data_IF_597602856709
#
_entry.id   IF_597602856709
#
_cell.length_a   1.000
_cell.length_b   1.000
_cell.length_c   1.000
_cell.angle_alpha   90.00
_cell.angle_beta   90.00
_cell.angle_gamma   90.00
#
_symmetry.space_group_name_H-M   'P 1'
#
loop_
_entity.id
_entity.type
_entity.pdbx_description
1 polymer ?
#
# COMPACT_ATOMS: atom_id res chain seq x y z
N UNK A 1 6.38 -5.89 -13.12
CA UNK A 1 5.10 -6.68 -13.80
C UNK A 1 4.48 -7.15 -12.26
N UNK A 2 5.05 -8.07 -11.47
CA UNK A 2 4.26 -8.78 -10.49
C UNK A 2 3.80 -7.96 -9.95
N UNK A 3 4.26 -6.96 -9.04
CA UNK A 3 3.68 -6.16 -7.74
C UNK A 3 2.17 -5.18 -8.70
N UNK A 4 2.20 -5.00 -9.97
CA UNK A 4 1.07 -4.50 -10.77
C UNK A 4 -0.26 -5.53 -10.87
N UNK A 5 0.08 -6.76 -11.04
CA UNK A 5 -0.68 -7.65 -11.07
C UNK A 5 -1.28 -7.76 -9.92
N UNK A 6 -0.55 -7.85 -8.63
CA UNK A 6 -0.93 -8.00 -7.74
C UNK A 6 -2.13 -6.47 -7.16
N UNK A 7 -1.97 -5.70 -7.53
CA UNK A 7 -2.56 -4.50 -7.58
C UNK A 7 -3.92 -4.49 -8.04
N UNK A 8 -3.54 -4.62 -9.51
CA UNK A 8 -4.59 -4.68 -10.09
C UNK A 8 -5.79 -5.77 -9.71
N UNK A 9 -5.64 -7.09 -9.12
CA UNK A 9 -6.14 -8.15 -8.38
C UNK A 9 -6.91 -7.69 -7.06
N UNK A 10 -6.05 -6.48 -6.71
CA UNK A 10 -6.63 -5.67 -5.14
C UNK A 10 -7.63 -4.90 -5.53
N UNK A 11 -7.17 -4.44 -6.50
CA UNK A 11 -8.53 -3.14 -6.91
C UNK A 11 -9.52 -3.47 -7.69
N UNK A 12 -9.67 -4.40 -8.24
CA UNK A 12 -10.76 -5.45 -8.60
C UNK A 12 -11.67 -6.05 -7.58
N UNK A 13 -10.88 -6.38 -6.24
CA UNK A 13 -11.80 -7.20 -5.21
C UNK A 13 -12.27 -6.27 -3.94
N UNK A 14 -11.63 -4.79 -3.88
CA UNK A 14 -12.12 -3.81 -3.19
C UNK A 14 -13.09 -3.32 -3.68
N UNK A 15 -13.27 -3.04 -5.50
CA UNK A 15 -14.62 -2.68 -6.21
C UNK A 15 -15.99 -3.43 -6.27
N UNK A 16 -15.68 -4.90 -5.60
CA UNK A 16 -16.77 -6.07 -5.10
C UNK A 16 -17.31 -6.00 -4.06
N UNK A 17 -16.52 -5.28 -3.13
CA UNK A 17 -16.57 -5.46 -1.67
C UNK A 17 -17.30 -4.02 -1.12
N UNK A 18 -17.09 -2.46 -1.90
CA UNK A 18 -17.79 -1.51 -1.71
C UNK A 18 -19.61 -1.54 -1.71
N UNK A 19 -19.79 -1.64 -0.67
CA UNK A 19 -21.33 -1.24 -0.15
C UNK A 19 -21.06 0.25 -0.09
N UNK A 20 -22.10 0.70 -1.18
CA UNK A 20 -22.51 2.41 -1.18
C UNK A 20 -23.40 2.30 0.45
N UNK A 21 -23.27 2.95 1.02
CA UNK A 21 -24.52 2.91 2.10
C UNK A 21 -23.59 4.36 2.39
N UNK A 22 -24.94 5.36 1.65
CA UNK A 22 -25.04 6.65 1.60
C UNK A 22 -26.31 7.45 0.86
N UNK A 23 -27.07 8.06 1.61
CA UNK A 23 -28.34 8.29 1.34
C UNK A 23 -28.44 9.47 0.61
N UNK A 24 -27.05 9.86 0.20
CA UNK A 24 -26.77 11.00 -0.75
C UNK A 24 -26.87 10.96 -2.09
N UNK A 25 -27.45 12.35 -2.83
CA UNK A 25 -27.28 12.10 -4.44
C UNK A 25 -25.93 12.10 -5.14
N UNK A 26 -26.09 10.39 -6.08
CA UNK A 26 -24.89 10.58 -6.14
C UNK A 26 -23.61 11.39 -7.03
N UNK A 27 -24.32 12.51 -7.27
CA UNK A 27 -23.55 13.47 -7.88
C UNK A 27 -22.97 14.64 -6.86
N UNK A 28 -23.48 14.98 -6.43
CA UNK A 28 -23.01 15.32 -4.84
C UNK A 28 -21.40 14.65 -4.30
N UNK A 29 -21.66 13.63 -4.38
CA UNK A 29 -20.73 12.54 -3.74
C UNK A 29 -19.12 12.63 -4.42
N UNK A 30 -19.86 12.19 -5.36
CA UNK A 30 -18.39 12.85 -6.42
C UNK A 30 -18.29 13.95 -7.09
N UNK A 31 -18.80 14.89 -6.87
CA UNK A 31 -18.16 16.23 -6.90
C UNK A 31 -17.25 16.34 -5.24
N UNK A 32 -17.78 16.19 -4.19
CA UNK A 32 -17.16 16.28 -2.71
C UNK A 32 -15.59 15.38 -2.93
N UNK A 33 -16.00 14.40 -3.50
CA UNK A 33 -14.75 13.60 -3.46
C UNK A 33 -13.76 13.78 -4.45
N UNK A 34 -14.21 14.13 -5.36
CA UNK A 34 -12.85 15.10 -6.57
C UNK A 34 -12.37 16.32 -5.57
N UNK A 35 -13.28 17.22 -5.02
CA UNK A 35 -13.06 18.50 -4.48
C UNK A 35 -11.83 17.75 -3.36
N UNK A 36 -12.37 17.01 -2.52
CA UNK A 36 -11.31 16.08 -1.34
C UNK A 36 -9.52 15.82 -1.86
N UNK A 37 -9.80 15.07 -3.35
CA UNK A 37 -8.84 14.50 -4.03
C UNK A 37 -7.73 15.84 -4.45
N UNK A 38 -8.52 17.31 -4.73
CA UNK A 38 -7.76 18.02 -5.25
C UNK A 38 -7.16 18.92 -4.39
N UNK A 39 -7.84 19.06 -3.01
CA UNK A 39 -7.94 19.66 -1.47
C UNK A 39 -6.31 18.91 -1.13
N UNK A 40 -6.54 17.65 -1.01
CA UNK A 40 -5.21 17.12 -0.42
C UNK A 40 -4.10 16.48 -1.24
N UNK A 41 -4.35 16.72 -2.77
CA UNK A 41 -3.20 16.83 -3.74
C UNK A 41 -2.31 17.65 -3.77
N UNK A 42 -3.41 18.78 -3.12
CA UNK A 42 -2.53 20.44 -3.31
C UNK A 42 -1.81 20.07 -2.04
N UNK A 43 -2.32 20.05 -0.96
CA UNK A 43 -1.92 19.74 0.68
C UNK A 43 -0.74 18.83 0.85
N UNK A 44 -0.47 17.62 0.30
CA UNK A 44 0.27 17.16 -0.45
C UNK A 44 2.17 17.08 -1.01
N UNK A 45 1.52 18.04 -1.51
CA UNK A 45 2.10 18.79 -2.77
C UNK A 45 3.15 19.73 -2.13
N UNK A 46 2.25 21.05 -1.43
CA UNK A 46 2.70 22.02 -0.71
C UNK A 46 3.17 22.14 0.58
N UNK A 47 2.18 21.26 1.50
CA UNK A 47 2.50 21.43 2.89
C UNK A 47 3.45 20.32 3.29
N UNK A 48 2.79 19.41 2.97
CA UNK A 48 3.67 18.08 3.68
C UNK A 48 5.26 17.74 3.33
N UNK A 49 5.81 18.79 2.37
CA UNK A 49 6.94 18.53 2.21
C UNK A 49 8.05 19.45 3.12
N UNK A 50 7.53 20.20 3.34
CA UNK A 50 8.53 21.44 4.31
C UNK A 50 8.11 20.59 6.25
N UNK A 51 7.01 20.37 6.06
CA UNK A 51 6.80 19.47 7.34
C UNK A 51 7.38 18.31 7.43
N UNK A 52 7.91 17.53 6.63
CA UNK A 52 8.46 16.63 6.71
C UNK A 52 9.93 16.52 6.97
N UNK A 53 10.68 17.79 6.27
CA UNK A 53 11.95 18.01 6.05
C UNK A 53 12.08 18.43 7.45
N UNK A 54 11.29 19.36 8.04
CA UNK A 54 11.51 20.23 9.39
C UNK A 54 11.50 19.11 10.92
N UNK A 55 10.69 18.13 10.36
CA UNK A 55 10.83 16.97 11.45
C UNK A 55 11.99 16.05 11.30
N UNK A 56 12.48 15.54 9.70
CA UNK A 56 13.80 15.43 9.93
C UNK A 56 15.13 15.75 10.27
N UNK A 57 15.08 17.24 10.41
CA UNK A 57 15.28 18.31 11.16
C UNK A 57 15.55 18.10 12.96
N UNK A 58 14.92 17.55 12.92
CA UNK A 58 14.44 17.56 14.87
C UNK A 58 14.57 16.91 15.53
N UNK A 59 14.15 15.44 14.71
CA UNK A 59 13.16 14.61 15.21
C UNK A 59 14.12 12.75 15.12
N UNK A 60 14.33 11.99 15.92
CA UNK A 60 15.04 10.71 15.51
C UNK A 60 14.29 10.12 14.59
N UNK A 61 14.46 8.99 14.07
CA UNK A 61 14.13 8.32 12.72
C UNK A 61 12.82 7.61 13.39
N UNK A 62 12.58 7.07 14.39
CA UNK A 62 11.42 6.36 15.07
C UNK A 62 10.08 7.15 15.38
N UNK A 63 10.35 8.57 15.61
CA UNK A 63 9.78 9.86 16.00
C UNK A 63 9.15 10.04 14.46
N UNK A 64 9.59 10.29 13.35
CA UNK A 64 8.87 10.45 11.86
C UNK A 64 7.84 9.14 11.38
N UNK A 65 8.44 8.35 11.85
CA UNK A 65 7.46 6.87 11.96
C UNK A 65 6.16 6.99 12.29
N UNK A 66 5.97 7.50 13.70
CA UNK A 66 4.88 7.70 14.54
C UNK A 66 4.14 8.52 13.44
N UNK A 67 5.01 9.74 13.42
CA UNK A 67 3.88 10.67 12.89
C UNK A 67 2.84 11.06 11.86
N UNK A 68 4.31 9.80 10.76
CA UNK A 68 3.44 9.10 9.40
C UNK A 68 2.56 8.30 9.51
N UNK A 69 2.34 7.29 10.69
CA UNK A 69 1.32 6.84 11.30
C UNK A 69 -0.49 7.61 11.44
N UNK A 70 0.41 8.80 12.18
CA UNK A 70 -0.58 9.61 13.21
C UNK A 70 -1.41 10.24 11.89
N UNK A 71 -0.41 11.05 10.85
CA UNK A 71 -1.35 11.31 9.71
C UNK A 71 -2.06 10.60 8.56
N UNK A 72 -1.36 9.19 8.58
CA UNK A 72 -2.23 8.23 7.73
C UNK A 72 -3.87 8.33 8.60
N UNK A 73 -3.99 7.92 9.72
CA UNK A 73 -4.87 7.59 11.38
C UNK A 73 -5.71 9.01 11.08
N UNK A 74 -5.11 10.17 11.02
CA UNK A 74 -5.84 11.09 11.06
C UNK A 74 -6.76 11.95 9.76
N UNK A 75 -5.95 11.59 8.79
CA UNK A 75 -6.20 12.19 7.34
C UNK A 75 -7.77 10.51 7.37
N UNK A 76 -7.75 9.99 7.43
CA UNK A 76 -8.31 8.23 7.41
C UNK A 76 -9.56 8.71 8.12
N UNK A 77 -9.25 9.09 9.22
CA UNK A 77 -10.71 9.38 9.62
C UNK A 77 -11.20 10.96 9.24
N UNK A 78 -10.91 11.99 8.69
CA UNK A 78 -10.99 13.02 8.12
C UNK A 78 -12.14 12.48 7.45
N UNK A 79 -11.49 11.98 6.37
CA UNK A 79 -11.98 11.20 5.00
C UNK A 79 -13.15 10.60 5.27
N UNK A 80 -13.49 9.56 6.31
CA UNK A 80 -14.27 8.92 7.32
C UNK A 80 -15.83 10.10 7.30
N UNK A 81 -15.17 10.63 8.13
CA UNK A 81 -15.98 12.07 8.57
C UNK A 81 -16.87 12.83 7.34
N UNK A 82 -15.93 12.88 5.76
CA UNK A 82 -16.79 13.26 4.32
C UNK A 82 -17.81 12.54 4.25
N UNK A 83 -18.01 11.32 4.07
CA UNK A 83 -18.45 10.10 3.75
C UNK A 83 -17.84 9.43 2.57
N UNK A 84 -16.29 9.68 2.52
CA UNK A 84 -15.43 9.01 1.97
C UNK A 84 -14.74 7.75 2.74
N UNK A 85 -14.08 6.64 1.67
CA UNK A 85 -13.80 5.31 2.37
C UNK A 85 -12.39 5.62 3.13
N UNK A 86 -12.21 5.55 4.25
CA UNK A 86 -11.22 5.87 5.08
C UNK A 86 -9.73 5.24 4.78
N UNK A 87 -9.88 4.38 3.93
CA UNK A 87 -8.65 3.64 3.02
C UNK A 87 -7.70 5.01 2.26
N UNK A 88 -9.09 5.37 1.28
CA UNK A 88 -8.49 6.72 0.64
C UNK A 88 -7.92 7.45 1.19
N UNK A 89 -8.04 8.05 2.19
CA UNK A 89 -7.36 9.05 3.14
C UNK A 89 -5.39 8.26 3.59
N UNK A 90 -5.44 7.50 4.59
CA UNK A 90 -4.07 7.19 4.58
C UNK A 90 -3.48 6.79 3.31
N UNK A 91 -3.68 6.34 2.12
CA UNK A 91 -3.58 6.06 0.74
C UNK A 91 -2.62 7.49 0.51
N UNK A 92 -3.40 8.53 0.87
CA UNK A 92 -2.95 10.21 -0.03
C UNK A 92 -1.92 10.51 0.96
N UNK A 93 -1.98 10.19 2.15
CA UNK A 93 -0.76 10.27 2.63
C UNK A 93 0.77 9.62 2.75
N UNK A 94 0.29 7.95 2.55
CA UNK A 94 1.62 7.13 1.53
C UNK A 94 2.41 7.98 0.27
N UNK A 95 1.19 8.53 -0.86
CA UNK A 95 1.14 9.21 -1.94
C UNK A 95 1.96 10.50 -1.57
N UNK A 96 1.83 11.14 -0.62
CA UNK A 96 2.49 12.30 -0.54
C UNK A 96 3.42 12.10 0.09
N UNK A 97 4.20 10.97 1.08
CA UNK A 97 5.46 10.05 1.53
C UNK A 97 6.17 9.86 0.50
N UNK A 98 5.68 9.33 -1.14
CA UNK A 98 6.55 8.89 -1.78
C UNK A 98 7.17 9.92 -2.80
N UNK A 99 6.61 11.36 -2.97
CA UNK A 99 6.99 12.69 -3.79
C UNK A 99 7.58 13.39 -2.59
N UNK A 100 8.13 12.72 -1.24
CA UNK A 100 8.56 13.68 -0.29
C UNK A 100 10.07 12.88 0.12
N UNK A 101 11.00 13.91 0.15
CA UNK A 101 12.32 13.20 0.32
C UNK A 101 13.01 13.28 1.64
N UNK A 102 12.25 12.04 1.91
CA UNK A 102 12.48 11.19 3.07
C UNK A 102 14.05 10.51 3.25
N UNK A 103 14.97 10.73 4.36
CA UNK A 103 15.73 9.65 4.19
C UNK A 103 15.03 8.02 4.10
N UNK A 104 16.14 7.08 3.22
CA UNK A 104 16.11 5.85 3.10
C UNK A 104 16.06 5.21 4.27
N UNK A 105 16.26 5.56 5.43
CA UNK A 105 16.51 4.55 6.86
C UNK A 105 15.18 5.17 7.29
N UNK A 106 14.47 5.88 7.13
CA UNK A 106 12.94 6.24 7.68
C UNK A 106 11.99 5.62 6.86
N UNK A 107 12.17 5.08 5.93
CA UNK A 107 11.58 4.35 4.65
C UNK A 107 11.22 3.22 4.92
N UNK A 108 12.63 2.54 5.08
CA UNK A 108 13.42 1.13 5.68
C UNK A 108 12.08 1.10 7.19
N UNK A 109 12.83 1.51 7.97
CA UNK A 109 11.83 1.96 9.62
C UNK A 109 10.14 1.59 9.20
N UNK A 110 9.86 2.56 8.49
CA UNK A 110 8.21 2.41 7.83
C UNK A 110 7.94 1.26 7.73
N UNK A 111 8.69 0.65 6.63
CA UNK A 111 8.52 -0.64 5.90
C UNK A 111 8.35 -1.77 6.87
N UNK A 112 9.75 -1.45 7.94
CA UNK A 112 9.72 -2.66 8.98
C UNK A 112 8.81 -2.77 9.94
N UNK A 113 8.42 -1.36 10.76
CA UNK A 113 6.81 -1.77 10.94
C UNK A 113 6.02 -1.67 10.60
N UNK A 114 5.31 -1.52 9.51
CA UNK A 114 4.24 -2.26 8.81
C UNK A 114 4.46 -3.20 8.67
N UNK A 115 5.30 -3.83 8.35
CA UNK A 115 5.16 -5.36 7.93
C UNK A 115 5.76 -6.11 9.53
N UNK A 116 6.37 -6.00 10.32
CA UNK A 116 6.12 -6.36 11.41
C UNK A 116 5.06 -6.35 12.77
N UNK A 117 3.97 -5.07 12.03
CA UNK A 117 2.86 -4.64 12.88
C UNK A 117 1.80 -5.11 11.93
N UNK A 118 1.60 -4.69 11.16
CA UNK A 118 0.72 -4.51 10.44
C UNK A 118 0.25 -5.98 9.42
N UNK A 119 1.26 -6.37 9.01
CA UNK A 119 0.81 -7.62 8.34
C UNK A 119 0.45 -8.68 9.37
N UNK A 120 1.05 -9.09 10.76
CA UNK A 120 0.36 -10.02 11.35
C UNK A 120 -1.17 -9.34 12.12
N UNK A 121 -1.54 -8.01 12.09
CA UNK A 121 -2.56 -8.03 12.57
C UNK A 121 -3.82 -8.16 11.60
N UNK A 122 -3.20 -7.92 10.39
CA UNK A 122 -4.17 -8.07 8.95
C UNK A 122 -4.58 -9.58 9.06
N UNK A 123 -3.83 -10.23 8.82
CA UNK A 123 -3.44 -11.44 8.57
C UNK A 123 -4.74 -12.51 9.72
N UNK A 124 -4.33 -11.75 11.28
CA UNK A 124 -5.38 -12.16 12.39
C UNK A 124 -6.40 -12.04 11.76
N UNK A 125 -6.78 -10.68 11.80
CA UNK A 125 -7.98 -10.29 11.03
C UNK A 125 -8.67 -10.93 9.84
N UNK A 126 -8.13 -10.95 8.61
CA UNK A 126 -8.48 -11.69 7.89
C UNK A 126 -9.19 -13.48 8.33
N UNK A 127 -7.86 -13.99 8.92
CA UNK A 127 -8.07 -15.55 9.61
C UNK A 127 -9.45 -15.75 10.40
N UNK A 128 -9.89 -14.59 10.94
CA UNK A 128 -10.63 -14.62 11.73
C UNK A 128 -12.16 -14.37 11.26
N UNK A 129 -11.75 -13.79 10.61
CA UNK A 129 -13.51 -13.31 9.92
C UNK A 129 -13.95 -14.41 8.52
N UNK A 130 -12.71 -15.53 8.90
CA UNK A 130 -13.44 -16.58 7.80
C UNK A 130 -13.84 -17.36 8.61
N UNK A 131 -15.26 -17.89 8.79
CA UNK A 131 -16.09 -19.20 9.17
C UNK A 131 -15.92 -20.12 8.57
N UNK A 132 -15.25 -20.77 8.64
CA UNK A 132 -14.42 -22.25 8.43
C UNK A 132 -15.90 -23.51 8.73
N UNK A 133 -16.35 -22.86 9.54
CA UNK A 133 -17.82 -23.98 10.22
C UNK A 133 -19.10 -24.31 9.04
N UNK A 134 -19.49 -23.18 8.62
CA UNK A 134 -20.20 -23.28 8.08
C UNK A 134 -20.01 -23.35 6.41
N UNK A 135 -18.81 -22.38 5.83
CA UNK A 135 -18.70 -21.96 5.07
C UNK A 135 -17.30 -23.32 4.00
N UNK A 136 -17.10 -24.00 4.79
CA UNK A 136 -16.02 -25.08 4.31
C UNK A 136 -16.09 -25.81 3.26
N UNK A 137 -16.53 -25.34 1.77
CA UNK A 137 -16.25 -26.38 0.79
C UNK A 137 -15.56 -26.65 0.71
N UNK A 138 -15.00 -28.12 0.11
CA UNK A 138 -13.77 -28.72 -0.03
C UNK A 138 -13.48 -28.60 -1.52
N UNK A 139 -14.22 -28.28 -2.13
CA UNK A 139 -14.53 -27.98 -3.99
C UNK A 139 -13.51 -26.50 -4.27
N UNK A 140 -14.09 -25.65 -2.97
CA UNK A 140 -13.94 -23.88 -3.25
C UNK A 140 -12.11 -24.08 -2.83
N UNK A 141 -12.02 -24.78 -1.90
CA UNK A 141 -10.64 -25.00 -1.39
C UNK A 141 -9.61 -25.33 -2.79
N UNK A 142 -10.33 -26.86 -3.29
CA UNK A 142 -9.45 -27.36 -4.34
C UNK A 142 -9.17 -26.30 -5.38
N UNK A 143 -10.13 -25.52 -5.89
CA UNK A 143 -9.96 -24.98 -6.95
C UNK A 143 -9.19 -23.72 -6.70
N UNK A 144 -9.51 -22.74 -5.16
CA UNK A 144 -7.95 -21.68 -4.87
C UNK A 144 -6.99 -22.63 -4.99
N UNK A 145 -6.51 -23.64 -4.45
CA UNK A 145 -5.16 -23.95 -4.32
C UNK A 145 -4.96 -24.42 -5.58
N UNK A 146 -5.54 -24.78 -6.62
CA UNK A 146 -4.93 -25.59 -7.80
C UNK A 146 -5.01 -24.17 -8.08
N UNK A 147 -5.41 -22.89 -8.12
CA UNK A 147 -5.62 -21.85 -9.35
C UNK A 147 -4.17 -21.15 -8.80
N UNK A 148 -3.52 -20.82 -7.34
CA UNK A 148 -2.89 -20.48 -6.62
C UNK A 148 -1.54 -21.36 -7.11
N UNK A 149 -1.48 -22.38 -7.02
CA UNK A 149 -0.15 -23.65 -7.50
C UNK A 149 -0.35 -22.94 -9.36
N UNK A 150 -1.03 -22.93 -9.78
CA UNK A 150 -0.62 -22.46 -11.09
C UNK A 150 -0.40 -21.17 -11.65
N UNK A 151 -0.88 -20.52 -10.80
CA UNK A 151 -0.28 -19.02 -10.73
C UNK A 151 1.02 -19.21 -10.21
N UNK A 152 1.36 -19.59 -9.90
CA UNK A 152 2.74 -19.13 -8.73
C UNK A 152 3.78 -20.69 -9.73
N UNK A 153 3.51 -21.64 -10.52
CA UNK A 153 4.23 -22.47 -11.57
C UNK A 153 4.53 -21.74 -12.93
N UNK A 154 3.00 -20.83 -13.49
CA UNK A 154 3.62 -20.00 -14.60
C UNK A 154 4.61 -18.50 -13.79
N UNK A 155 4.42 -18.52 -13.05
CA UNK A 155 5.25 -16.93 -12.83
C UNK A 155 6.63 -17.56 -12.47
N UNK A 156 7.20 -19.03 -11.81
CA UNK A 156 8.41 -19.39 -11.99
C UNK A 156 9.31 -19.91 -13.31
N UNK A 157 8.24 -20.07 -14.35
CA UNK A 157 8.92 -20.05 -15.53
C UNK A 157 8.72 -19.14 -17.18
N UNK A 158 9.01 -18.03 -16.22
CA UNK A 158 9.74 -17.08 -17.50
C UNK A 158 11.45 -17.04 -17.24
N UNK A 159 12.05 -17.73 -18.11
CA UNK A 159 13.40 -18.25 -17.57
C UNK A 159 13.85 -16.56 -18.25
N UNK A 160 14.05 -15.71 -17.65
CA UNK A 160 14.42 -14.28 -18.51
C UNK A 160 15.34 -13.59 -17.19
N UNK A 161 16.51 -14.04 -16.88
CA UNK A 161 17.78 -14.01 -16.62
C UNK A 161 19.00 -14.73 -16.01
N UNK A 162 18.89 -15.51 -17.32
CA UNK A 162 20.37 -16.40 -16.97
C UNK A 162 21.47 -15.62 -18.05
N UNK A 163 21.93 -14.77 -18.16
CA UNK A 163 23.03 -14.28 -18.59
C UNK A 163 24.15 -13.64 -17.38
N UNK A 164 25.21 -15.08 -17.01
CA UNK A 164 26.39 -14.57 -15.99
C UNK A 164 27.31 -13.75 -17.13
N UNK A 165 27.08 -12.53 -16.99
CA UNK A 165 28.32 -11.62 -17.87
C UNK A 165 29.50 -11.74 -16.58
N UNK A 166 29.91 -12.97 -16.88
CA UNK A 166 31.41 -12.87 -16.17
C UNK A 166 32.36 -11.68 -16.89
N UNK A 167 32.62 -10.76 -15.83
CA UNK A 167 33.29 -9.20 -16.59
C UNK A 167 34.50 -9.52 -15.51
N UNK A 168 35.12 -10.64 -15.18
CA UNK A 168 36.70 -10.62 -14.33
C UNK A 168 37.44 -10.76 -15.30
N UNK A 169 37.73 -9.46 -16.07
CA UNK A 169 39.01 -9.88 -17.32
C UNK A 169 39.54 -8.41 -17.41
N UNK A 170 40.61 -7.73 -16.95
CA UNK A 170 41.00 -6.52 -17.64
C UNK A 170 41.35 -4.97 -16.56
N UNK A 171 41.94 -5.59 -15.20
CA UNK A 171 42.59 -4.51 -14.30
C UNK A 171 43.75 -5.87 -13.83
N UNK A 172 45.17 -5.21 -14.88
CA UNK A 172 46.09 -5.56 -14.54
C UNK A 172 46.65 -4.79 -15.77
N UNK A 173 47.47 -3.99 -14.99
CA UNK A 173 49.00 -3.52 -16.12
C UNK A 173 48.53 -2.43 -17.07
N UNK A 174 48.79 -1.09 -16.41
CA UNK A 174 49.56 0.21 -16.31
C UNK A 174 50.76 0.69 -15.13
N UNK A 175 51.83 0.42 -15.59
CA UNK A 175 52.55 1.82 -14.65
C UNK A 175 52.47 2.95 -15.40
#
# INVERSE_FOLDING_TARGET
MRRLTGWMIFSLALGLAGGTDADLSVPVMVALTLAYIVVMLAAARRALPPFFRWLEERAAEGTVVAWVLALALLDGSFTQWVGIHSIFGAFMVGVALSESALSERTRESLTTFAAGFFSPLFFSSVGLSMDFGEHFRPLVVLVVLVTACAGKSISGTFPGDRAPGNKHAGQRRRP
#
